data_IF_310852749009
#
_entry.id   IF_310852749009
#
_cell.length_a   1.000
_cell.length_b   1.000
_cell.length_c   1.000
_cell.angle_alpha   90.00
_cell.angle_beta   90.00
_cell.angle_gamma   90.00
#
_symmetry.space_group_name_H-M   'P 1'
#
loop_
_entity.id
_entity.type
_entity.pdbx_description
1 polymer ?
#
# COMPACT_ATOMS: atom_id res chain seq x y z
N UNK A 1 8.88 10.99 -20.39
CA UNK A 1 10.00 9.90 -20.85
C UNK A 1 11.25 10.08 -20.18
N UNK A 2 11.19 9.14 -18.74
CA UNK A 2 12.38 9.07 -18.19
C UNK A 2 12.43 7.95 -17.92
N UNK A 3 11.34 6.94 -17.91
CA UNK A 3 11.22 5.61 -17.16
C UNK A 3 12.06 4.63 -17.93
N UNK A 4 12.89 4.64 -19.08
CA UNK A 4 13.82 4.02 -19.87
C UNK A 4 15.15 3.57 -19.64
N UNK A 5 15.61 4.08 -18.63
CA UNK A 5 16.87 3.68 -17.98
C UNK A 5 17.07 3.27 -16.81
N UNK A 6 16.18 2.65 -15.93
CA UNK A 6 15.89 1.60 -14.90
C UNK A 6 15.46 0.53 -15.27
N UNK A 7 16.98 -0.37 -15.08
CA UNK A 7 17.37 -1.59 -14.92
C UNK A 7 16.59 -2.50 -13.20
N UNK A 8 15.24 -2.41 -13.97
CA UNK A 8 14.68 -2.69 -12.75
C UNK A 8 14.92 -4.31 -12.23
N UNK A 9 15.38 -5.19 -13.51
CA UNK A 9 16.22 -6.31 -13.38
C UNK A 9 17.37 -6.90 -11.94
N UNK A 10 17.92 -5.65 -11.46
CA UNK A 10 19.29 -5.83 -10.46
C UNK A 10 18.17 -5.29 -8.99
N UNK A 11 16.90 -4.82 -9.04
CA UNK A 11 16.70 -4.24 -7.77
C UNK A 11 16.15 -5.14 -6.78
N UNK A 12 16.39 -5.11 -5.44
CA UNK A 12 16.07 -5.34 -4.51
C UNK A 12 14.65 -5.60 -4.31
N UNK A 13 14.04 -6.05 -3.22
CA UNK A 13 12.64 -6.28 -3.10
C UNK A 13 12.43 -4.64 -2.25
N UNK A 14 13.09 -4.72 -1.63
CA UNK A 14 13.22 -2.87 -0.76
C UNK A 14 13.45 -1.95 -2.01
N UNK A 15 14.42 -1.81 -2.68
CA UNK A 15 14.01 -0.52 -3.68
C UNK A 15 13.03 -0.76 -4.54
N UNK A 16 12.55 -2.24 -4.99
CA UNK A 16 10.91 -1.91 -5.76
C UNK A 16 10.25 -1.54 -5.02
N UNK A 17 9.70 -2.13 -3.59
CA UNK A 17 9.14 -1.60 -2.77
C UNK A 17 8.82 -0.04 -2.58
N UNK A 18 9.82 0.47 -2.42
CA UNK A 18 10.33 2.10 -2.22
C UNK A 18 10.12 2.81 -3.90
N UNK A 19 10.16 2.13 -4.87
CA UNK A 19 9.84 2.77 -6.64
C UNK A 19 8.50 3.46 -5.89
N UNK A 20 8.28 4.74 -6.43
CA UNK A 20 7.42 5.41 -7.00
C UNK A 20 5.43 4.56 -8.06
N UNK A 21 6.44 3.89 -8.91
CA UNK A 21 5.91 3.50 -10.24
C UNK A 21 5.65 2.10 -9.78
N UNK A 22 6.32 1.26 -9.11
CA UNK A 22 6.51 0.10 -8.80
C UNK A 22 4.91 -0.20 -7.44
N UNK A 23 5.07 0.94 -6.70
CA UNK A 23 3.84 1.13 -5.62
C UNK A 23 2.54 1.86 -6.58
N UNK A 24 2.51 2.83 -7.14
CA UNK A 24 1.32 2.83 -8.28
C UNK A 24 1.07 2.05 -8.47
N UNK A 25 1.58 0.75 -9.78
CA UNK A 25 1.24 -0.21 -9.91
C UNK A 25 0.47 -1.32 -9.04
N UNK A 26 1.46 -1.07 -8.20
CA UNK A 26 0.40 -2.13 -6.95
C UNK A 26 -1.21 -1.86 -6.06
N UNK A 27 -0.40 -0.31 -5.85
CA UNK A 27 -1.93 0.51 -5.60
C UNK A 27 -3.23 1.00 -6.00
N UNK A 28 -2.87 0.97 -7.91
CA UNK A 28 -4.06 1.18 -8.54
C UNK A 28 -4.00 0.59 -9.99
N UNK A 29 -4.74 -0.78 -9.35
CA UNK A 29 -5.10 -2.11 -10.46
C UNK A 29 -5.45 -1.43 -11.11
N UNK A 30 -6.18 -0.28 -11.76
CA UNK A 30 -7.02 -0.32 -12.84
C UNK A 30 -6.23 0.91 -14.10
N UNK A 31 -4.63 1.29 -13.84
CA UNK A 31 -3.81 2.04 -14.82
C UNK A 31 -3.57 1.08 -15.84
N UNK A 32 -3.47 0.82 -17.00
CA UNK A 32 -3.52 0.17 -17.92
C UNK A 32 -2.36 0.28 -18.85
N UNK A 33 -1.69 1.37 -18.59
CA UNK A 33 -0.20 1.88 -19.39
C UNK A 33 0.78 1.32 -18.34
N UNK A 34 0.53 1.34 -17.07
CA UNK A 34 1.56 0.97 -16.01
C UNK A 34 1.63 -0.65 -16.05
N UNK A 35 0.20 -1.51 -16.07
CA UNK A 35 -0.07 -2.46 -15.90
C UNK A 35 0.60 -3.33 -16.97
N UNK A 36 0.58 -2.77 -18.18
CA UNK A 36 1.09 -3.50 -19.64
C UNK A 36 2.65 -3.34 -19.00
N UNK A 37 3.25 -1.95 -18.70
CA UNK A 37 4.69 -2.18 -18.25
C UNK A 37 5.79 -3.36 -17.36
N UNK A 38 4.67 -3.54 -15.98
CA UNK A 38 5.32 -4.30 -15.47
C UNK A 38 5.01 -5.95 -15.81
N UNK A 39 4.14 -6.06 -16.30
CA UNK A 39 3.27 -7.04 -17.07
C UNK A 39 4.43 -7.62 -18.35
N UNK A 40 4.46 -6.80 -19.19
CA UNK A 40 5.72 -7.43 -20.09
C UNK A 40 7.26 -7.20 -19.39
N UNK A 41 7.30 -6.62 -18.28
CA UNK A 41 8.95 -6.49 -17.74
C UNK A 41 8.83 -7.74 -17.01
N UNK A 42 7.64 -8.33 -15.85
CA UNK A 42 8.11 -9.79 -15.92
C UNK A 42 8.14 -10.78 -16.71
N UNK A 43 7.35 -11.16 -18.16
CA UNK A 43 7.64 -11.57 -19.18
C UNK A 43 9.00 -11.60 -19.66
N UNK A 44 9.61 -10.35 -19.49
CA UNK A 44 11.06 -10.10 -20.20
C UNK A 44 11.98 -10.74 -19.16
N UNK A 45 11.68 -10.95 -17.89
CA UNK A 45 12.68 -10.93 -16.61
C UNK A 45 11.69 -12.05 -15.47
N UNK A 46 11.56 -13.55 -16.24
CA UNK A 46 11.35 -14.50 -15.00
C UNK A 46 12.10 -14.69 -13.61
N UNK A 47 13.44 -14.41 -14.06
CA UNK A 47 14.03 -14.33 -13.12
C UNK A 47 14.08 -13.84 -11.63
N UNK A 48 13.09 -12.09 -11.90
CA UNK A 48 12.48 -11.46 -10.76
C UNK A 48 11.33 -11.68 -10.67
N UNK A 49 10.49 -12.71 -11.26
CA UNK A 49 9.32 -12.73 -10.73
C UNK A 49 9.27 -13.22 -9.30
N UNK A 50 9.93 -13.95 -8.84
CA UNK A 50 9.98 -14.08 -6.95
C UNK A 50 10.16 -12.67 -6.32
N UNK A 51 11.20 -11.73 -6.58
CA UNK A 51 11.64 -10.64 -6.23
C UNK A 51 10.36 -9.56 -6.46
N UNK A 52 9.60 -9.20 -7.85
CA UNK A 52 8.42 -8.69 -7.50
C UNK A 52 7.43 -9.15 -6.67
N UNK A 53 6.75 -10.28 -6.72
CA UNK A 53 6.00 -10.80 -5.99
C UNK A 53 6.07 -10.52 -4.45
N UNK A 54 7.12 -10.67 -3.74
CA UNK A 54 7.71 -10.31 -2.31
C UNK A 54 7.64 -8.76 -2.55
N UNK A 55 8.21 -8.13 -3.15
CA UNK A 55 7.69 -6.54 -3.00
C UNK A 55 6.46 -5.86 -3.34
N UNK A 56 5.64 -6.78 -4.30
CA UNK A 56 4.24 -6.24 -4.22
C UNK A 56 3.59 -6.80 -3.00
N UNK A 57 3.72 -7.77 -1.85
CA UNK A 57 2.99 -7.57 -0.89
C UNK A 57 3.65 -6.81 0.40
N UNK A 58 4.59 -6.50 -0.14
CA UNK A 58 5.19 -5.24 1.41
C UNK A 58 4.53 -4.37 0.82
N UNK A 59 4.46 -3.50 -0.28
CA UNK A 59 4.05 -2.67 -0.69
C UNK A 59 2.30 -2.62 0.10
N UNK A 60 1.70 -4.07 -0.41
CA UNK A 60 -0.05 -3.91 0.24
C UNK A 60 0.27 -4.43 1.53
N UNK A 61 1.17 -4.81 1.82
CA UNK A 61 0.91 -4.72 3.55
C UNK A 61 1.34 -3.35 4.46
N UNK A 62 2.22 -2.63 4.02
CA UNK A 62 2.59 -1.16 4.04
C UNK A 62 1.19 0.16 3.87
N UNK A 63 0.90 -0.44 2.60
CA UNK A 63 -0.51 0.24 2.13
C UNK A 63 -1.85 0.38 2.88
N UNK A 64 -2.15 -1.21 3.81
CA UNK A 64 -3.22 -1.70 4.41
C UNK A 64 -2.31 -1.77 5.77
N UNK A 65 -2.07 -1.03 6.81
CA UNK A 65 -1.39 -1.42 7.68
C UNK A 65 -2.57 -1.93 8.52
N UNK A 66 -2.52 -3.40 9.64
CA UNK A 66 -3.53 -3.93 10.11
C UNK A 66 -4.14 -3.06 11.39
N UNK A 67 -5.00 -2.11 10.78
CA UNK A 67 -5.84 -1.46 11.62
C UNK A 67 -5.96 -2.32 13.20
N UNK A 68 -5.65 -1.99 14.38
CA UNK A 68 -5.54 -2.55 15.45
C UNK A 68 -7.16 -1.99 15.59
N UNK A 69 -7.88 -3.39 15.70
CA UNK A 69 -9.19 -3.31 15.92
C UNK A 69 -9.16 -3.29 17.55
N UNK A 70 -10.02 -2.08 17.65
CA UNK A 70 -10.59 -1.51 19.08
C UNK A 70 -11.01 -2.86 19.68
N UNK A 71 -11.04 -3.20 21.18
CA UNK A 71 -11.47 -4.10 22.13
C UNK A 71 -13.45 -3.71 21.96
N UNK A 72 -14.38 -4.24 22.53
CA UNK A 72 -15.17 -3.93 23.29
C UNK A 72 -15.20 -3.27 23.89
N UNK A 73 -14.62 -3.28 25.06
CA UNK A 73 -13.90 -2.08 25.96
C UNK A 73 -13.58 -0.48 25.39
N UNK A 74 -13.29 -0.62 24.56
CA UNK A 74 -12.46 0.99 24.08
C UNK A 74 -13.62 1.55 23.32
N UNK A 75 -14.24 0.49 22.49
CA UNK A 75 -15.51 0.88 21.72
C UNK A 75 -16.39 1.62 22.64
N UNK A 76 -16.92 0.99 23.42
CA UNK A 76 -17.31 1.65 24.61
C UNK A 76 -17.09 2.89 25.15
N UNK A 77 -15.76 2.93 25.69
CA UNK A 77 -15.28 4.04 26.54
C UNK A 77 -15.17 5.14 25.14
N UNK A 78 -14.92 4.71 24.08
CA UNK A 78 -14.88 6.56 23.17
C UNK A 78 -16.27 6.57 22.76
N UNK A 79 -17.40 5.86 23.23
CA UNK A 79 -18.53 5.84 22.60
C UNK A 79 -19.54 6.75 24.03
N UNK A 80 -18.79 6.60 24.86
CA UNK A 80 -19.30 7.21 26.50
C UNK A 80 -18.59 8.79 25.74
N UNK A 81 -17.30 8.63 26.22
CA UNK A 81 -16.68 10.18 25.51
C UNK A 81 -16.91 10.91 24.59
N UNK A 82 -17.55 10.90 23.56
CA UNK A 82 -18.24 11.08 22.61
C UNK A 82 -19.61 11.65 23.15
N UNK A 83 -20.10 10.93 23.60
CA UNK A 83 -21.58 11.48 24.70
C UNK A 83 -21.61 12.12 25.56
N UNK A 84 -20.26 12.21 26.37
CA UNK A 84 -20.27 13.30 27.49
C UNK A 84 -19.88 14.59 26.53
N UNK A 85 -18.70 14.55 25.71
CA UNK A 85 -18.16 15.96 24.90
C UNK A 85 -19.66 16.77 24.18
N UNK A 86 -20.52 15.56 23.90
CA UNK A 86 -21.34 16.51 23.07
C UNK A 86 -22.32 17.08 24.07
N UNK A 87 -22.86 16.33 25.66
CA UNK A 87 -23.06 16.97 26.41
C UNK A 87 -23.04 18.07 27.07
N UNK A 88 -21.40 18.84 27.15
CA UNK A 88 -20.69 19.87 27.40
C UNK A 88 -20.98 20.93 26.76
N UNK A 89 -20.68 20.72 25.10
CA UNK A 89 -21.15 21.25 24.41
C UNK A 89 -22.63 22.09 24.05
N UNK A 90 -23.32 21.37 24.54
CA UNK A 90 -25.08 21.65 24.69
C UNK A 90 -24.88 22.54 25.51
N UNK A 91 -24.57 22.82 26.84
CA UNK A 91 -24.54 23.89 28.08
C UNK A 91 -24.08 24.62 28.00
N UNK A 92 -23.76 24.92 27.09
CA UNK A 92 -23.03 26.53 26.96
C UNK A 92 -23.67 27.31 25.59
#
# INVERSE_FOLDING_TARGET
MLLFMKSYAIYSVEELALDDLFVWWVQQPGDDEVAAFWENFRNNNPASGATLDVARRLVLAASNPPHRRLSASETDALREHIRTSLRQLSVG
#
